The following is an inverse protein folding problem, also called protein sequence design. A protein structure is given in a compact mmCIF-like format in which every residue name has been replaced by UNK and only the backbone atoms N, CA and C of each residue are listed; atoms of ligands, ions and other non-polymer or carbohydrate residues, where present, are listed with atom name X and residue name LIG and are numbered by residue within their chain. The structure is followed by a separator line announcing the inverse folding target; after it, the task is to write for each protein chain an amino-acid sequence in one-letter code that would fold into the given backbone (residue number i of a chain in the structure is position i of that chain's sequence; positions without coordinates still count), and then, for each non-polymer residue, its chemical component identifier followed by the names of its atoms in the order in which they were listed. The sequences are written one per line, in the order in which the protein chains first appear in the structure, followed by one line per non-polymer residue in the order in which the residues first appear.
data_IF_993126239316
#
_entry.id   IF_993126239316
#
_cell.length_a   1.000
_cell.length_b   1.000
_cell.length_c   1.000
_cell.angle_alpha   90.00
_cell.angle_beta   90.00
_cell.angle_gamma   90.00
#
_symmetry.space_group_name_H-M   'P 1'
#
loop_
_entity.id
_entity.type
_entity.pdbx_description
1 polymer ?
#
# COMPACT_ATOMS: atom_id res chain seq x y z
N UNK A 1 21.62 -7.59 20.73
CA UNK A 1 22.11 -6.43 19.99
C UNK A 1 20.66 -6.93 18.60
N UNK A 2 20.13 -5.88 18.55
CA UNK A 2 19.29 -5.78 17.10
C UNK A 2 20.09 -4.91 16.26
N UNK A 3 20.62 -5.15 15.09
CA UNK A 3 21.05 -4.28 14.06
C UNK A 3 20.63 -3.27 13.75
N UNK A 4 21.56 -2.45 13.68
CA UNK A 4 21.36 -0.61 13.00
C UNK A 4 20.98 -0.84 11.51
N UNK A 5 20.51 -1.69 10.77
CA UNK A 5 20.34 -1.96 9.35
C UNK A 5 18.72 -1.80 9.40
N UNK A 6 17.90 -1.52 10.22
CA UNK A 6 16.39 -1.57 10.55
C UNK A 6 15.55 0.15 9.85
N UNK A 7 16.61 0.94 9.84
CA UNK A 7 16.61 2.35 9.30
C UNK A 7 15.88 2.46 7.82
N UNK A 8 15.55 1.52 7.23
CA UNK A 8 14.93 1.23 5.81
C UNK A 8 13.86 2.17 5.95
N UNK A 9 13.20 3.35 4.87
CA UNK A 9 11.87 4.08 4.82
C UNK A 9 11.02 2.90 5.03
N UNK A 10 10.53 2.27 5.95
CA UNK A 10 9.52 1.43 6.04
C UNK A 10 7.87 2.08 5.89
N UNK A 11 6.86 1.40 6.05
CA UNK A 11 5.31 1.97 6.10
C UNK A 11 5.22 2.58 7.96
N UNK A 12 4.94 3.83 7.53
CA UNK A 12 5.22 4.20 8.69
C UNK A 12 3.62 4.31 9.61
N UNK A 13 3.64 4.00 10.56
CA UNK A 13 2.29 4.14 11.46
C UNK A 13 1.44 5.18 11.45
N UNK A 14 2.23 6.71 10.82
CA UNK A 14 1.17 7.71 11.19
C UNK A 14 1.56 8.63 9.90
N UNK A 15 0.65 9.70 9.69
CA UNK A 15 1.12 10.62 8.65
C UNK A 15 2.46 11.82 8.89
N UNK A 16 2.95 11.39 9.91
CA UNK A 16 4.12 12.54 10.00
C UNK A 16 5.52 11.53 9.35
N UNK A 17 5.52 10.52 9.01
CA UNK A 17 6.10 9.65 8.18
C UNK A 17 7.68 9.48 9.64
N UNK A 18 7.38 9.44 10.48
CA UNK A 18 8.61 9.37 11.66
C UNK A 18 8.87 8.27 11.91
N UNK A 19 7.45 7.33 12.15
CA UNK A 19 7.38 5.55 12.22
C UNK A 19 7.51 4.90 11.41
N UNK A 20 8.08 3.46 11.90
CA UNK A 20 8.21 2.68 11.22
C UNK A 20 7.23 1.24 11.59
N UNK A 21 6.68 0.79 10.56
CA UNK A 21 5.96 -0.56 9.92
C UNK A 21 6.35 -1.40 11.30
N UNK A 22 5.52 -1.61 11.85
CA UNK A 22 5.58 -3.16 13.08
C UNK A 22 4.68 -4.27 12.28
N UNK A 23 5.61 -5.55 12.38
CA UNK A 23 5.55 -6.80 11.54
C UNK A 23 4.02 -7.16 12.63
N UNK A 24 3.50 -8.05 11.80
CA UNK A 24 1.96 -8.40 12.25
C UNK A 24 2.06 -9.84 12.59
N UNK A 25 1.36 -10.81 13.22
CA UNK A 25 1.33 -11.60 13.82
C UNK A 25 0.63 -12.38 12.74
N UNK A 26 -0.75 -12.35 11.97
CA UNK A 26 -1.30 -13.47 11.36
C UNK A 26 -0.71 -13.30 10.03
N UNK A 27 -0.21 -14.34 9.56
CA UNK A 27 0.65 -14.48 8.43
C UNK A 27 -0.36 -13.61 6.99
N UNK A 28 -1.35 -13.87 6.68
CA UNK A 28 -1.90 -13.78 5.80
C UNK A 28 -2.22 -11.92 6.12
N UNK A 29 -2.54 -11.62 6.93
CA UNK A 29 -2.58 -10.05 7.42
C UNK A 29 -1.38 -9.29 7.31
N UNK A 30 -0.61 -9.86 7.57
CA UNK A 30 1.30 -9.50 7.29
C UNK A 30 1.58 -9.49 5.81
N UNK A 31 0.48 -10.60 5.19
CA UNK A 31 1.20 -10.36 3.57
C UNK A 31 0.67 -9.35 3.07
N UNK A 32 -0.60 -8.87 3.54
CA UNK A 32 -1.36 -7.34 2.54
C UNK A 32 -0.50 -6.61 3.39
N UNK A 33 -0.22 -6.39 4.69
CA UNK A 33 0.61 -5.53 5.20
C UNK A 33 2.01 -4.86 4.17
N UNK A 34 2.75 -6.09 4.23
CA UNK A 34 4.05 -5.82 3.09
C UNK A 34 3.59 -5.57 2.03
N UNK A 35 2.56 -6.07 1.28
CA UNK A 35 1.84 -5.23 -0.24
C UNK A 35 1.64 -3.91 0.01
N UNK A 36 0.94 -3.25 0.87
CA UNK A 36 0.23 -1.79 1.70
C UNK A 36 2.35 -1.16 1.29
N UNK A 37 3.26 -1.43 2.26
CA UNK A 37 4.31 -0.79 2.37
C UNK A 37 4.91 -0.56 1.31
N UNK A 38 4.97 -1.95 -0.11
CA UNK A 38 5.82 -1.88 -1.05
C UNK A 38 4.55 -0.80 -2.04
N UNK A 39 3.09 -0.69 -1.98
CA UNK A 39 2.65 0.07 -2.71
C UNK A 39 2.55 1.45 -2.08
N UNK A 40 2.96 1.81 -0.79
CA UNK A 40 3.63 3.41 -0.18
C UNK A 40 4.76 3.59 -0.74
N UNK A 41 5.92 2.91 -0.67
CA UNK A 41 7.18 3.19 -1.52
C UNK A 41 7.70 3.47 -2.48
N UNK A 42 7.07 2.47 -3.58
CA UNK A 42 6.91 2.24 -5.06
C UNK A 42 6.05 3.33 -5.93
N UNK A 43 5.49 4.10 -5.50
CA UNK A 43 4.11 4.52 -5.94
C UNK A 43 3.88 6.26 -5.85
N UNK A 44 4.07 6.97 -6.68
CA UNK A 44 3.51 8.36 -6.50
C UNK A 44 2.02 8.51 -5.86
N UNK A 45 1.70 8.41 -5.00
CA UNK A 45 0.44 8.34 -3.95
C UNK A 45 0.74 9.91 -3.87
N UNK A 46 -0.98 10.22 -3.92
CA UNK A 46 -1.22 11.89 -3.51
C UNK A 46 -1.63 11.60 -1.78
N UNK A 47 -1.22 12.63 -1.26
CA UNK A 47 -1.60 12.99 0.17
C UNK A 47 -2.42 12.10 0.49
N UNK A 48 -3.84 12.08 0.27
CA UNK A 48 -4.86 11.54 0.30
C UNK A 48 -4.79 10.35 0.50
N UNK A 49 -4.04 9.18 -0.58
CA UNK A 49 -3.84 7.83 -0.71
C UNK A 49 -3.26 7.53 0.28
N UNK A 50 -1.96 8.31 0.57
CA UNK A 50 -0.96 8.66 1.77
C UNK A 50 -1.91 7.61 3.06
N UNK A 51 -2.49 9.03 3.25
CA UNK A 51 -3.43 9.22 4.30
C UNK A 51 -4.26 7.94 4.86
N UNK A 52 -4.95 7.24 3.90
CA UNK A 52 -5.59 6.46 3.92
C UNK A 52 -5.11 5.31 3.73
N UNK A 53 -4.01 5.14 3.35
CA UNK A 53 -2.99 3.34 3.43
C UNK A 53 -2.35 3.42 4.80
N UNK A 54 -2.37 4.63 5.48
CA UNK A 54 -1.37 4.48 6.52
C UNK A 54 -2.93 3.94 7.46
N UNK A 55 -4.10 5.10 7.41
CA UNK A 55 -5.17 4.73 8.75
C UNK A 55 -5.96 2.84 8.23
N UNK A 56 -5.65 2.54 7.33
CA UNK A 56 -6.15 1.10 6.66
C UNK A 56 -4.59 0.39 7.43
N UNK A 57 -3.36 0.60 7.59
CA UNK A 57 -2.57 -0.58 8.39
C UNK A 57 -2.64 -0.50 9.78
N UNK A 58 -3.21 0.78 10.40
CA UNK A 58 -4.13 0.62 11.83
C UNK A 58 -5.20 0.01 11.85
N UNK A 59 -6.17 -0.20 11.05
CA UNK A 59 -7.02 -1.28 10.81
C UNK A 59 -6.34 -2.32 10.72
N UNK A 60 -5.43 -2.35 9.86
CA UNK A 60 -5.03 -4.05 9.96
C UNK A 60 -4.20 -4.53 11.32
N UNK A 61 -3.86 -3.89 11.99
CA UNK A 61 -2.79 -3.85 13.36
C UNK A 61 -4.09 -4.42 14.23
N UNK A 62 -5.35 -3.68 14.18
CA UNK A 62 -5.97 -3.83 15.04
C UNK A 62 -6.80 -5.50 14.67
N UNK A 63 -7.04 -5.45 13.60
CA UNK A 63 -7.76 -6.85 13.16
C UNK A 63 -6.64 -8.12 13.04
N UNK A 64 -5.24 -7.57 12.87
CA UNK A 64 -4.59 -8.83 13.66
C UNK A 64 -4.09 -9.13 15.09
N UNK A 65 -4.59 -8.12 15.69
CA UNK A 65 -4.42 -8.50 17.11
C UNK A 65 -5.81 -9.37 17.47
N UNK A 66 -7.01 -8.90 17.33
CA UNK A 66 -7.94 -9.40 17.21
C UNK A 66 -8.39 -10.87 17.02
N UNK A 67 -7.85 -10.78 15.41
CA UNK A 67 -7.88 -12.26 14.97
C UNK A 67 -7.01 -13.38 15.02
N UNK A 68 -5.92 -13.07 15.74
CA UNK A 68 -5.03 -13.78 16.26
C UNK A 68 -4.96 -14.09 17.62
N UNK A 69 -5.47 -13.44 18.67
CA UNK A 69 -5.80 -13.92 19.64
C UNK A 69 -7.18 -14.49 19.60
N UNK A 70 -7.87 -14.80 18.61
CA UNK A 70 -9.51 -15.12 18.73
C UNK A 70 -8.78 -16.41 17.86
N UNK A 71 -7.69 -17.31 17.63
CA UNK A 71 -7.45 -18.33 17.11
C UNK A 71 -7.62 -18.33 16.02
N UNK A 72 -7.96 -17.21 15.02
CA UNK A 72 -8.74 -17.35 13.89
C UNK A 72 -7.83 -18.43 12.27
N UNK A 73 -7.96 -19.25 11.97
CA UNK A 73 -7.09 -20.27 11.14
C UNK A 73 -6.68 -19.15 9.96
N UNK A 74 -5.45 -19.87 9.57
CA UNK A 74 -5.52 -19.27 7.92
C UNK A 74 -5.68 -20.73 6.83
N UNK A 75 -6.05 -20.65 6.26
CA UNK A 75 -6.63 -19.38 5.55
C UNK A 75 -7.54 -18.25 5.86
N UNK A 76 -7.52 -16.95 5.36
CA UNK A 76 -8.94 -16.32 6.26
C UNK A 76 -9.87 -16.54 5.44
N UNK A 77 -10.88 -17.29 5.84
CA UNK A 77 -11.65 -18.08 4.98
C UNK A 77 -13.39 -17.03 4.95
N UNK A 78 -13.43 -16.32 3.46
CA UNK A 78 -14.39 -15.63 3.07
C UNK A 78 -15.86 -15.81 3.92
N UNK A 79 -16.14 -14.69 5.06
CA UNK A 79 -17.34 -14.49 5.80
C UNK A 79 -18.66 -14.64 4.58
N UNK A 80 -19.77 -15.47 5.06
CA UNK A 80 -20.86 -15.16 4.22
C UNK A 80 -21.57 -14.14 4.20
N UNK A 81 -21.29 -13.43 5.16
CA UNK A 81 -21.68 -11.88 5.49
C UNK A 81 -20.61 -10.74 5.76
N UNK A 82 -20.31 -9.71 4.61
CA UNK A 82 -19.27 -8.96 4.85
C UNK A 82 -19.86 -7.79 5.00
N UNK A 83 -20.25 -7.46 6.45
CA UNK A 83 -20.92 -6.25 6.66
C UNK A 83 -20.04 -4.81 6.96
N UNK A 84 -20.08 -4.08 7.12
CA UNK A 84 -19.14 -2.91 6.64
C UNK A 84 -18.69 -2.88 8.32
N UNK A 85 -17.60 -3.17 8.78
CA UNK A 85 -16.88 -2.88 9.98
C UNK A 85 -16.87 -1.25 10.31
N UNK A 86 -17.77 -1.41 11.74
CA UNK A 86 -17.91 -0.11 12.44
C UNK A 86 -16.46 0.52 12.68
N UNK A 87 -16.42 1.58 12.23
CA UNK A 87 -15.36 2.78 12.63
C UNK A 87 -14.96 2.83 14.09
N UNK A 88 -16.15 2.63 14.72
CA UNK A 88 -16.53 2.94 16.29
C UNK A 88 -17.46 1.79 16.36
N UNK A 89 -17.13 0.90 17.69
CA UNK A 89 -17.73 -0.33 18.36
C UNK A 89 -17.74 -1.24 18.04
N UNK A 90 -18.55 -2.30 19.38
CA UNK A 90 -17.88 -3.83 19.27
C UNK A 90 -19.47 -4.47 18.88
N UNK A 91 -19.32 -5.03 17.82
CA UNK A 91 -20.38 -6.29 17.60
C UNK A 91 -19.96 -7.19 18.09
N UNK A 92 -20.71 -7.68 18.13
CA UNK A 92 -21.09 -9.08 19.53
C UNK A 92 -20.03 -10.25 18.71
N UNK A 93 -19.18 -10.76 19.28
CA UNK A 93 -18.40 -11.77 19.29
C UNK A 93 -18.54 -12.46 17.92
N UNK A 94 -18.78 -13.28 17.07
CA UNK A 94 -19.18 -13.65 15.76
C UNK A 94 -19.25 -12.74 14.91
N UNK A 95 -19.95 -12.23 15.02
CA UNK A 95 -20.39 -10.98 14.40
C UNK A 95 -18.85 -9.50 13.78
N UNK A 96 -18.54 -9.94 15.21
CA UNK A 96 -16.77 -9.28 15.09
C UNK A 96 -15.29 -9.60 14.30
N UNK A 97 -15.54 -11.28 14.48
CA UNK A 97 -14.92 -11.48 14.14
C UNK A 97 -15.15 -11.76 12.33
N UNK A 98 -16.25 -11.95 11.91
CA UNK A 98 -16.64 -11.51 10.55
C UNK A 98 -16.33 -10.58 9.91
N UNK A 99 -16.59 -9.11 10.82
CA UNK A 99 -16.05 -7.75 10.37
C UNK A 99 -14.99 -7.65 10.16
N UNK A 100 -14.38 -8.53 11.32
CA UNK A 100 -12.35 -8.01 11.13
C UNK A 100 -11.76 -8.77 9.75
N UNK A 101 -12.83 -10.49 9.44
CA UNK A 101 -12.20 -10.91 7.96
C UNK A 101 -12.91 -9.77 6.99
N UNK A 102 -13.85 -9.66 6.80
CA UNK A 102 -14.41 -8.73 5.76
C UNK A 102 -13.80 -7.34 5.02
N UNK A 103 -13.35 -6.59 6.59
CA UNK A 103 -12.11 -5.48 6.64
C UNK A 103 -11.08 -5.99 6.50
N UNK A 104 -10.22 -7.05 6.65
CA UNK A 104 -9.26 -7.21 6.08
C UNK A 104 -8.72 -7.59 4.70
N UNK A 105 -10.20 -8.58 3.95
CA UNK A 105 -10.41 -8.60 2.56
C UNK A 105 -10.80 -7.53 1.64
N UNK A 106 -11.40 -6.55 2.47
CA UNK A 106 -11.85 -5.41 1.57
C UNK A 106 -10.57 -4.53 1.41
N UNK A 107 -9.99 -4.50 2.32
CA UNK A 107 -7.91 -3.57 2.50
C UNK A 107 -7.29 -4.62 1.39
N UNK A 108 -7.13 -5.60 0.98
CA UNK A 108 -6.44 -6.47 0.36
C UNK A 108 -6.93 -6.27 -0.93
N UNK A 109 -7.94 -6.14 -1.37
CA UNK A 109 -8.96 -6.11 -2.68
C UNK A 109 -8.55 -4.14 -2.81
N UNK A 110 -8.94 -3.54 -1.95
CA UNK A 110 -8.60 -1.85 -2.41
C UNK A 110 -7.21 -2.02 -2.39
N UNK A 111 -5.88 -2.11 -1.61
CA UNK A 111 -4.05 -1.98 -1.75
C UNK A 111 -3.97 -2.65 -3.33
N UNK A 112 -4.67 -3.89 -3.74
CA UNK A 112 -4.67 -4.52 -5.35
C UNK A 112 -5.17 -3.41 -6.34
N UNK A 113 -6.34 -2.80 -6.05
CA UNK A 113 -6.76 -1.68 -7.34
C UNK A 113 -5.90 -0.46 -6.98
N UNK A 114 -5.31 -0.06 -5.57
CA UNK A 114 -4.41 1.10 -6.08
C UNK A 114 -3.05 0.95 -6.64
N UNK A 115 -2.59 -0.22 -6.20
CA UNK A 115 -1.25 -0.82 -7.09
C UNK A 115 -1.32 -1.02 -8.64
N UNK A 116 -2.75 -1.18 -9.06
CA UNK A 116 -2.80 -1.42 -10.48
C UNK A 116 -3.37 0.00 -10.86
N UNK A 117 -3.95 0.78 -9.76
CA UNK A 117 -4.30 2.56 -11.00
C UNK A 117 -3.06 2.97 -11.17
N UNK A 118 -1.99 3.22 -10.28
CA UNK A 118 -0.77 3.35 -10.43
C UNK A 118 0.47 2.55 -11.01
N UNK A 119 0.35 1.42 -11.22
CA UNK A 119 1.10 0.93 -12.42
C UNK A 119 0.69 0.79 -13.32
N UNK A 120 -0.55 1.11 -13.87
CA UNK A 120 -1.05 1.82 -15.08
C UNK A 120 -0.76 3.13 -15.62
N UNK A 121 -0.59 4.07 -14.32
CA UNK A 121 0.28 5.39 -14.98
C UNK A 121 1.43 5.24 -14.51
N UNK A 122 2.52 4.44 -14.82
CA UNK A 122 4.29 4.49 -14.72
C UNK A 122 4.64 4.15 -16.26
N UNK A 123 3.78 4.74 -17.37
CA UNK A 123 4.03 4.48 -18.54
C UNK A 123 4.03 5.81 -19.55
N UNK A 124 3.43 6.68 -18.81
CA UNK A 124 3.05 8.12 -19.80
C UNK A 124 4.04 9.20 -18.39
N UNK A 125 4.85 10.08 -19.21
CA UNK A 125 5.91 11.08 -18.65
C UNK A 125 6.96 10.78 -18.30
N UNK A 126 8.00 10.12 -18.75
CA UNK A 126 9.09 10.65 -19.05
C UNK A 126 8.94 11.65 -20.58
N UNK A 127 9.45 13.16 -20.38
CA UNK A 127 9.60 13.77 -21.55
C UNK A 127 10.78 13.46 -21.82
N UNK A 128 10.87 12.98 -22.90
CA UNK A 128 12.43 12.55 -23.90
C UNK A 128 12.22 14.35 -24.36
N UNK A 129 13.72 14.65 -23.37
CA UNK A 129 14.73 15.89 -24.33
C UNK A 129 14.82 15.25 -25.50
N UNK A 130 14.13 15.34 -26.32
CA UNK A 130 14.85 15.58 -28.14
C UNK A 130 15.58 16.50 -27.90
N UNK A 131 17.23 16.36 -27.70
CA UNK A 131 18.44 17.53 -28.02
C UNK A 131 17.97 18.37 -29.57
N UNK A 132 17.45 19.48 -28.84
CA UNK A 132 17.05 20.44 -30.40
C UNK A 132 18.09 20.95 -30.64
N UNK A 133 18.92 20.01 -31.67
CA UNK A 133 19.64 20.96 -32.60
C UNK A 133 20.04 20.01 -33.78
N UNK A 134 19.25 20.76 -34.56
CA UNK A 134 19.44 20.89 -36.15
C UNK A 134 18.11 21.38 -36.34
N UNK A 135 17.90 23.21 -37.12
CA UNK A 135 19.30 23.13 -38.28
C UNK A 135 19.78 24.23 -38.64
N UNK A 136 21.07 24.30 -39.67
CA UNK A 136 21.44 25.45 -40.68
C UNK A 136 21.73 24.67 -41.65
N UNK A 137 20.82 24.85 -42.80
CA UNK A 137 21.26 24.36 -44.11
C UNK A 137 20.84 25.54 -45.01
N UNK A 138 22.39 25.74 -45.67
CA UNK A 138 22.75 26.43 -46.86
C UNK A 138 24.63 27.16 -46.54
N UNK A 139 25.24 27.34 -47.86
CA UNK A 139 24.73 27.02 -49.29
C UNK A 139 26.33 26.69 -49.40
N UNK A 140 26.92 26.81 -50.93
CA UNK A 140 27.91 25.86 -51.24
C UNK A 140 29.18 26.65 -52.09
N UNK A 141 30.02 25.69 -52.34
CA UNK A 141 30.96 26.26 -53.12
C UNK A 141 32.30 26.72 -52.23
N UNK A 142 33.43 26.31 -52.38
CA UNK A 142 34.49 26.67 -53.45
C UNK A 142 35.52 25.61 -53.78
N UNK A 143 36.25 25.29 -54.58
CA UNK A 143 37.38 24.94 -55.05
C UNK A 143 38.49 25.65 -54.12
N UNK A 144 39.65 24.36 -53.78
CA UNK A 144 41.01 24.35 -53.81
C UNK A 144 41.71 22.97 -53.29
#
# INVERSE_FOLDING_TARGET
MKSSDDYSRRFPRCVNGKDWREPLDHPEIEKIARRADRTYQATALTNDERGLLLKLYEGLRKADRYLTHGGVAVPLKQAKFLPFRPWHGDGIGREMTEHNIGFVLRVRDFIQRLAQKHAGHASEDIPVEVDGDVPSVGDPGDDI
#
